data_IF_750444708911
#
_entry.id   IF_750444708911
#
_cell.length_a   1.000
_cell.length_b   1.000
_cell.length_c   1.000
_cell.angle_alpha   90.00
_cell.angle_beta   90.00
_cell.angle_gamma   90.00
#
_symmetry.space_group_name_H-M   'P 1'
#
loop_
_entity.id
_entity.type
_entity.pdbx_description
1 polymer ?
#
# COMPACT_ATOMS: atom_id res chain seq x y z
N UNK A 1 5.29 64.34 0.87
CA UNK A 1 6.52 63.44 1.55
C UNK A 1 6.49 63.07 2.65
N UNK A 2 5.74 61.77 3.00
CA UNK A 2 5.45 61.15 3.87
C UNK A 2 6.42 60.83 5.04
N UNK A 3 6.01 61.21 6.23
CA UNK A 3 6.97 60.63 7.43
C UNK A 3 6.48 58.69 7.37
N UNK A 4 7.51 58.50 8.91
CA UNK A 4 7.73 56.60 8.44
C UNK A 4 6.60 56.47 9.50
N UNK A 5 6.21 57.69 9.99
CA UNK A 5 4.54 57.10 10.95
C UNK A 5 3.25 57.51 10.29
N UNK A 6 3.45 58.63 9.18
CA UNK A 6 2.19 58.12 8.38
C UNK A 6 2.34 56.69 7.24
N UNK A 7 3.67 56.66 7.43
CA UNK A 7 3.68 55.08 6.55
C UNK A 7 3.38 54.50 7.23
N UNK A 8 3.30 54.18 8.73
CA UNK A 8 3.45 52.98 9.34
C UNK A 8 1.86 52.84 9.61
N UNK A 9 1.23 54.33 9.80
CA UNK A 9 -0.23 53.98 10.02
C UNK A 9 -0.77 53.21 8.70
N UNK A 10 -0.38 54.16 7.69
CA UNK A 10 -1.00 53.59 6.47
C UNK A 10 -0.87 52.27 5.88
N UNK A 11 0.43 51.78 6.14
CA UNK A 11 0.09 50.28 6.12
C UNK A 11 0.30 49.02 7.31
N UNK A 12 -0.37 49.78 8.17
CA UNK A 12 -0.62 49.06 9.38
C UNK A 12 0.62 48.45 9.89
N UNK A 13 1.16 49.19 10.12
CA UNK A 13 2.77 48.73 10.57
C UNK A 13 3.24 49.69 11.71
N UNK A 14 4.24 49.21 12.44
CA UNK A 14 5.38 49.81 13.36
C UNK A 14 6.29 50.51 12.67
N UNK A 15 6.22 51.71 13.08
CA UNK A 15 7.58 52.60 12.81
C UNK A 15 8.72 51.75 12.16
N UNK A 16 9.29 50.89 13.40
CA UNK A 16 10.32 50.00 13.05
C UNK A 16 10.10 48.80 11.79
N UNK A 17 9.45 48.30 11.90
CA UNK A 17 9.12 47.46 10.72
C UNK A 17 9.30 48.06 9.26
N UNK A 18 8.52 49.43 9.20
CA UNK A 18 8.50 50.63 8.41
C UNK A 18 9.98 50.76 7.44
N UNK A 19 11.00 50.80 8.99
CA UNK A 19 12.36 51.20 8.68
C UNK A 19 12.93 50.11 8.25
N UNK A 20 12.80 48.89 8.51
CA UNK A 20 13.43 47.54 7.81
C UNK A 20 12.60 47.44 6.35
N UNK A 21 11.28 47.83 6.13
CA UNK A 21 11.01 47.06 5.04
C UNK A 21 11.11 48.30 3.70
N UNK A 22 11.56 49.54 4.07
CA UNK A 22 12.36 50.37 3.06
C UNK A 22 13.38 49.86 3.08
N UNK A 23 14.38 49.52 3.95
CA UNK A 23 15.67 48.52 3.79
C UNK A 23 15.25 48.02 2.24
N UNK A 24 14.59 46.75 2.93
CA UNK A 24 14.18 45.84 2.11
C UNK A 24 13.68 46.13 0.67
N UNK A 25 13.28 46.97 0.53
CA UNK A 25 12.75 47.73 -0.77
C UNK A 25 13.54 48.69 -1.51
N UNK A 26 14.61 48.86 -1.07
CA UNK A 26 15.66 50.07 -1.72
C UNK A 26 15.35 51.41 -1.65
N UNK A 27 14.33 51.96 -0.75
CA UNK A 27 13.57 53.08 -0.46
C UNK A 27 13.82 54.29 0.26
N UNK A 28 14.33 55.51 0.64
CA UNK A 28 14.27 56.44 1.18
C UNK A 28 13.78 57.09 2.00
N UNK A 29 14.50 56.37 3.58
CA UNK A 29 13.54 56.79 5.14
C UNK A 29 13.62 58.30 5.23
N UNK A 30 13.92 58.99 4.63
CA UNK A 30 13.36 60.46 4.69
C UNK A 30 12.81 61.18 3.99
N UNK A 31 12.12 60.66 2.35
CA UNK A 31 11.74 61.66 1.21
C UNK A 31 11.22 60.20 0.66
N UNK A 32 10.00 59.37 1.56
CA UNK A 32 9.47 58.45 0.30
C UNK A 32 8.17 59.12 0.36
N UNK A 33 7.54 58.39 -0.84
CA UNK A 33 6.24 58.98 -1.54
C UNK A 33 5.34 57.92 -1.10
N UNK A 34 4.20 58.18 -0.26
CA UNK A 34 3.64 57.23 0.42
C UNK A 34 2.69 56.40 -0.57
N UNK A 35 2.51 56.60 -2.39
CA UNK A 35 1.93 55.77 -3.28
C UNK A 35 3.27 54.90 -3.57
N UNK A 36 4.58 55.57 -3.91
CA UNK A 36 5.27 54.56 -3.97
C UNK A 36 5.42 53.39 -3.03
N UNK A 37 5.77 53.89 -1.73
CA UNK A 37 5.75 52.80 -0.96
C UNK A 37 4.77 51.99 -1.24
N UNK A 38 3.71 52.49 -0.93
CA UNK A 38 2.38 51.15 -1.09
C UNK A 38 2.25 50.37 -1.75
N UNK A 39 2.75 50.72 -3.31
CA UNK A 39 2.73 50.12 -4.36
C UNK A 39 3.97 49.22 -4.36
N UNK A 40 5.33 49.37 -3.97
CA UNK A 40 6.23 48.62 -3.72
C UNK A 40 5.69 47.68 -2.57
N UNK A 41 5.58 47.92 -1.65
CA UNK A 41 5.17 47.16 -0.33
C UNK A 41 3.86 46.30 -0.98
N UNK A 42 2.77 46.64 -2.28
CA UNK A 42 2.25 45.90 -2.53
C UNK A 42 2.49 44.72 -3.56
N UNK A 43 3.15 44.84 -4.15
CA UNK A 43 4.35 43.68 -5.45
C UNK A 43 5.11 43.33 -4.33
N UNK A 44 5.53 43.49 -3.31
CA UNK A 44 6.44 42.83 -2.38
C UNK A 44 5.71 41.21 -1.93
N UNK A 45 4.68 41.97 -1.57
CA UNK A 45 3.62 40.84 -0.81
C UNK A 45 2.92 39.91 -1.66
N UNK A 46 2.81 40.23 -3.05
CA UNK A 46 2.41 39.44 -4.01
C UNK A 46 3.56 38.61 -4.38
N UNK A 47 4.64 38.90 -4.57
CA UNK A 47 6.21 38.36 -4.90
C UNK A 47 6.28 36.98 -3.88
N UNK A 48 6.07 37.36 -2.30
CA UNK A 48 6.34 36.44 -1.00
C UNK A 48 4.86 35.65 -1.44
N UNK A 49 3.75 35.78 -1.33
CA UNK A 49 2.49 34.66 -1.53
C UNK A 49 2.74 33.78 -3.19
N UNK A 50 3.18 34.52 -3.74
CA UNK A 50 3.73 34.02 -5.19
C UNK A 50 4.28 32.63 -5.03
N UNK A 51 5.56 33.05 -4.10
CA UNK A 51 6.70 32.09 -3.89
C UNK A 51 6.43 30.70 -3.20
N UNK A 52 5.12 31.36 -2.05
CA UNK A 52 4.76 30.41 -0.87
C UNK A 52 4.11 29.21 -1.46
N UNK A 53 2.85 29.82 -2.67
CA UNK A 53 2.40 29.15 -3.47
C UNK A 53 3.34 27.83 -4.27
N UNK A 54 3.69 28.46 -5.03
CA UNK A 54 4.60 27.60 -5.80
C UNK A 54 5.10 26.66 -5.22
N UNK A 55 5.98 26.77 -4.36
CA UNK A 55 6.67 25.78 -3.24
C UNK A 55 6.15 25.12 -2.40
N UNK A 56 5.17 25.68 -1.58
CA UNK A 56 4.10 24.85 -0.69
C UNK A 56 3.37 23.83 -1.31
N UNK A 57 2.42 24.32 -2.42
CA UNK A 57 1.08 23.97 -3.00
C UNK A 57 1.97 23.07 -3.74
N UNK A 58 2.88 23.55 -4.99
CA UNK A 58 3.54 22.18 -5.74
C UNK A 58 3.75 21.30 -4.97
N UNK A 59 4.76 21.01 -3.45
CA UNK A 59 4.77 20.17 -3.00
C UNK A 59 3.72 19.40 -2.34
N UNK A 60 2.69 20.00 -1.95
CA UNK A 60 1.22 19.66 -1.24
C UNK A 60 1.05 18.67 -2.41
N UNK A 61 0.96 19.48 -3.76
CA UNK A 61 -0.03 18.83 -4.72
C UNK A 61 0.60 17.01 -5.33
N UNK A 62 2.15 17.61 -5.14
CA UNK A 62 2.79 16.17 -5.63
C UNK A 62 2.61 15.09 -4.77
N UNK A 63 2.67 15.26 -3.11
CA UNK A 63 2.47 14.61 -1.80
C UNK A 63 1.17 13.74 -2.35
N UNK A 64 0.16 14.91 -2.45
CA UNK A 64 -1.72 13.90 -2.75
C UNK A 64 -1.47 13.33 -3.90
N UNK A 65 -0.77 13.69 -4.86
CA UNK A 65 -0.69 12.58 -6.13
C UNK A 65 -0.30 11.35 -6.02
N UNK A 66 0.83 11.34 -4.85
CA UNK A 66 1.66 10.13 -4.34
C UNK A 66 0.28 9.89 -3.51
N UNK A 67 -0.25 9.70 -2.86
CA UNK A 67 -1.21 9.30 -1.23
C UNK A 67 -2.50 8.80 -2.48
N UNK A 68 -3.27 9.52 -3.46
CA UNK A 68 -4.25 8.96 -4.36
C UNK A 68 -3.45 8.00 -5.12
N UNK A 69 -2.24 7.57 -5.23
CA UNK A 69 -2.12 6.68 -6.08
C UNK A 69 -2.04 5.59 -5.15
N UNK A 70 -1.35 5.92 -4.01
CA UNK A 70 -1.75 4.18 -3.12
C UNK A 70 -2.28 3.81 -2.55
N UNK A 71 -3.50 4.63 -2.55
CA UNK A 71 -4.85 4.38 -2.08
C UNK A 71 -5.72 3.82 -3.12
N UNK A 72 -5.49 4.41 -4.74
CA UNK A 72 -5.56 3.42 -5.97
C UNK A 72 -5.69 2.14 -5.50
N UNK A 73 -4.10 1.71 -5.50
CA UNK A 73 -3.33 0.26 -5.36
C UNK A 73 -4.14 -0.18 -4.32
N UNK A 74 -4.34 0.53 -3.38
CA UNK A 74 -4.88 -0.33 -1.94
C UNK A 74 -6.40 -0.85 -2.60
N UNK A 75 -7.14 0.02 -2.67
CA UNK A 75 -8.53 0.08 -3.38
C UNK A 75 -8.73 -1.09 -4.22
N UNK A 76 -7.93 -1.62 -5.70
CA UNK A 76 -7.38 -2.29 -6.42
C UNK A 76 -6.67 -3.65 -5.80
N UNK A 77 -6.54 -3.45 -4.85
CA UNK A 77 -6.09 -4.97 -4.05
C UNK A 77 -7.04 -5.40 -3.03
N UNK A 78 -7.84 -4.83 -2.65
CA UNK A 78 -9.24 -5.00 -2.42
C UNK A 78 -9.91 -5.69 -3.19
N UNK A 79 -10.63 -4.86 -4.18
CA UNK A 79 -11.10 -5.00 -4.82
C UNK A 79 -10.74 -7.18 -5.15
N UNK A 80 -9.26 -6.94 -5.74
CA UNK A 80 -8.94 -8.29 -6.49
C UNK A 80 -8.92 -9.19 -5.13
N UNK A 81 -9.15 -8.80 -3.97
CA UNK A 81 -9.31 -10.06 -2.74
C UNK A 81 -11.02 -10.30 -2.98
N UNK A 82 -11.71 -9.32 -3.33
CA UNK A 82 -13.26 -9.45 -3.21
C UNK A 82 -13.40 -10.41 -4.49
N UNK A 83 -13.05 -10.33 -5.57
CA UNK A 83 -13.51 -11.29 -6.50
C UNK A 83 -12.58 -12.69 -6.83
N UNK A 84 -12.00 -12.67 -5.50
CA UNK A 84 -11.68 -13.87 -5.39
C UNK A 84 -10.10 -14.61 -6.08
N UNK A 85 -9.37 -13.16 -6.90
CA UNK A 85 -7.92 -13.11 -7.77
C UNK A 85 -6.77 -13.57 -6.83
N UNK A 86 -7.37 -12.98 -5.22
CA UNK A 86 -5.77 -12.75 -4.73
C UNK A 86 -6.39 -13.82 -3.55
N UNK A 87 -5.08 -14.76 -3.15
CA UNK A 87 -5.42 -15.53 -1.93
C UNK A 87 -4.65 -15.27 -0.76
N UNK A 88 -4.41 -15.49 0.47
CA UNK A 88 -3.33 -15.47 0.91
C UNK A 88 -2.24 -16.83 1.31
N UNK A 89 -0.76 -16.22 1.25
CA UNK A 89 0.50 -17.26 0.96
C UNK A 89 0.03 -17.96 1.96
N UNK A 90 -0.09 -17.76 3.08
CA UNK A 90 0.01 -18.59 4.54
C UNK A 90 -0.91 -19.51 4.48
N UNK A 91 -2.01 -19.17 4.18
CA UNK A 91 -3.40 -19.95 3.85
C UNK A 91 -3.03 -20.76 2.70
N UNK A 92 -2.67 -20.51 1.85
CA UNK A 92 -2.04 -21.33 0.81
C UNK A 92 -1.19 -22.53 1.02
N UNK A 93 -0.29 -22.02 1.39
CA UNK A 93 0.94 -22.62 1.88
C UNK A 93 0.62 -23.94 3.28
N UNK A 94 -0.25 -23.48 4.02
CA UNK A 94 -0.62 -24.61 4.78
C UNK A 94 -1.81 -25.62 4.10
N UNK A 95 -2.64 -25.06 3.58
CA UNK A 95 -3.48 -26.17 2.51
C UNK A 95 -2.81 -27.44 1.80
N UNK A 96 -1.40 -26.67 1.40
CA UNK A 96 -0.68 -27.43 0.30
C UNK A 96 0.23 -28.52 1.20
N UNK A 97 0.90 -27.98 2.68
CA UNK A 97 1.10 -28.68 3.42
C UNK A 97 0.59 -30.06 3.89
N UNK A 98 -0.80 -29.02 4.64
CA UNK A 98 -1.61 -30.73 4.90
C UNK A 98 -1.95 -31.54 3.74
N UNK A 99 -2.32 -31.24 2.62
CA UNK A 99 -2.60 -32.16 1.44
C UNK A 99 -1.30 -32.79 1.40
N UNK A 100 -0.20 -32.48 0.92
CA UNK A 100 1.09 -33.04 0.71
C UNK A 100 1.78 -34.32 2.19
N UNK A 101 1.24 -33.99 3.44
CA UNK A 101 1.06 -34.37 4.59
C UNK A 101 0.66 -35.60 4.63
N UNK A 102 -1.09 -35.43 4.12
CA UNK A 102 -1.98 -36.40 3.81
C UNK A 102 -1.94 -37.59 2.80
N UNK A 103 -1.07 -37.22 1.70
CA UNK A 103 -0.44 -37.97 0.91
C UNK A 103 -0.05 -38.61 1.05
N UNK A 104 1.19 -38.44 1.87
CA UNK A 104 2.22 -39.17 2.57
C UNK A 104 1.67 -40.12 3.56
N UNK A 105 1.06 -39.67 4.00
CA UNK A 105 0.33 -40.73 5.27
C UNK A 105 -0.23 -41.87 4.57
N UNK A 106 -1.43 -41.69 3.78
CA UNK A 106 -1.85 -42.76 3.08
C UNK A 106 -1.57 -43.45 1.84
N UNK A 107 -0.21 -42.83 1.26
CA UNK A 107 0.80 -43.81 0.27
C UNK A 107 1.71 -44.76 1.53
N UNK A 108 2.02 -44.26 2.54
CA UNK A 108 3.02 -45.20 3.11
C UNK A 108 1.96 -46.10 4.39
N UNK A 109 0.52 -46.17 4.19
CA UNK A 109 -0.36 -46.53 4.85
C UNK A 109 -0.77 -47.86 3.81
N UNK A 110 -0.15 -47.80 2.65
CA UNK A 110 -0.50 -49.06 1.55
C UNK A 110 0.64 -50.47 1.62
N UNK A 111 2.21 -50.03 1.86
CA UNK A 111 2.79 -51.60 2.51
C UNK A 111 2.29 -51.95 3.75
N UNK A 112 2.02 -51.20 4.83
CA UNK A 112 1.44 -51.79 5.75
C UNK A 112 0.12 -52.95 5.42
N UNK A 113 -0.98 -52.30 4.64
CA UNK A 113 -2.23 -53.08 4.50
C UNK A 113 -1.40 -54.51 3.50
N UNK A 114 -0.75 -54.53 2.58
CA UNK A 114 -0.50 -55.23 1.53
C UNK A 114 0.41 -56.46 2.00
N UNK A 115 1.30 -55.90 2.73
CA UNK A 115 2.76 -56.74 2.87
C UNK A 115 2.15 -58.51 3.09
N UNK A 116 1.60 -58.57 4.20
CA UNK A 116 1.12 -59.96 4.45
C UNK A 116 0.20 -60.41 3.19
N UNK A 117 -0.59 -60.02 2.37
CA UNK A 117 -1.31 -60.47 0.69
C UNK A 117 -0.03 -60.68 0.32
N UNK A 118 0.12 -59.86 -0.11
CA UNK A 118 1.65 -60.07 -1.66
C UNK A 118 2.68 -60.68 -0.90
N UNK A 119 3.07 -60.89 0.31
CA UNK A 119 4.15 -62.21 0.86
C UNK A 119 4.06 -63.70 0.55
N UNK A 120 2.31 -63.57 0.17
CA UNK A 120 1.55 -64.69 -0.12
C UNK A 120 1.44 -65.15 -1.29
N UNK A 121 1.29 -64.15 -1.91
CA UNK A 121 0.87 -63.83 -3.84
C UNK A 121 2.00 -64.62 -4.35
N UNK A 122 1.87 -65.72 -5.30
CA UNK A 122 2.92 -66.08 -6.09
C UNK A 122 2.87 -66.25 -7.07
N UNK A 123 1.62 -65.04 -7.71
CA UNK A 123 1.68 -64.50 -9.16
C UNK A 123 2.03 -63.57 -9.50
N UNK A 124 2.64 -62.83 -9.81
CA UNK A 124 3.12 -61.63 -10.01
C UNK A 124 2.44 -60.36 -10.56
N UNK A 125 1.49 -60.78 -11.72
CA UNK A 125 0.50 -60.23 -12.45
C UNK A 125 -0.44 -59.96 -11.32
N UNK A 126 -1.06 -60.58 -10.47
CA UNK A 126 -2.22 -60.49 -9.63
C UNK A 126 -1.56 -59.26 -7.99
N UNK A 127 0.12 -59.01 -7.57
CA UNK A 127 0.83 -58.64 -7.13
C UNK A 127 0.52 -56.85 -7.66
N UNK A 128 1.15 -57.00 -8.99
CA UNK A 128 0.49 -55.88 -9.51
C UNK A 128 -0.85 -55.06 -9.61
N UNK A 129 -1.49 -55.72 -9.83
CA UNK A 129 -2.63 -55.75 -9.69
C UNK A 129 -3.66 -55.15 -8.24
N UNK A 130 -2.96 -55.84 -7.46
CA UNK A 130 -3.81 -55.18 -6.11
C UNK A 130 -2.54 -53.83 -5.89
N UNK A 131 -1.48 -54.02 -5.70
CA UNK A 131 -0.83 -52.62 -5.92
C UNK A 131 -1.12 -51.43 -6.70
N UNK A 132 -1.56 -51.72 -7.80
CA UNK A 132 -2.28 -51.05 -8.68
C UNK A 132 -4.23 -49.96 -7.76
N UNK A 133 -4.40 -51.07 -7.31
CA UNK A 133 -5.63 -50.74 -6.79
C UNK A 133 -6.00 -49.90 -5.85
N UNK A 134 -5.08 -50.29 -4.71
CA UNK A 134 -4.30 -49.70 -3.62
C UNK A 134 -4.06 -48.16 -3.78
N UNK A 135 -3.22 -48.11 -4.62
CA UNK A 135 -2.53 -46.64 -5.13
C UNK A 135 -3.64 -46.03 -5.49
N UNK A 136 -4.71 -46.63 -6.47
CA UNK A 136 -5.82 -46.13 -6.87
C UNK A 136 -7.08 -45.31 -5.99
N UNK A 137 -6.90 -46.52 -4.54
CA UNK A 137 -8.38 -46.16 -3.86
C UNK A 137 -7.29 -45.11 -2.86
N UNK A 138 -5.89 -44.91 -2.39
CA UNK A 138 -4.98 -43.83 -1.95
C UNK A 138 -5.30 -42.72 -2.62
N UNK A 139 -5.25 -42.69 -4.01
CA UNK A 139 -5.55 -41.33 -5.09
C UNK A 139 -7.29 -40.70 -5.02
N UNK A 140 -8.23 -41.70 -5.35
CA UNK A 140 -9.19 -41.53 -5.18
C UNK A 140 -9.59 -40.68 -3.69
N UNK A 141 -9.14 -41.18 -2.63
CA UNK A 141 -9.52 -40.96 -1.38
C UNK A 141 -9.15 -39.57 -1.16
N UNK A 142 -7.66 -39.35 -1.83
CA UNK A 142 -7.29 -38.09 -1.86
C UNK A 142 -7.98 -36.84 -2.80
N UNK A 143 -8.88 -37.19 -3.69
CA UNK A 143 -9.31 -36.21 -4.94
C UNK A 143 -10.32 -35.80 -4.46
N UNK A 144 -11.19 -36.27 -2.87
CA UNK A 144 -12.66 -35.87 -2.45
C UNK A 144 -12.65 -34.63 -2.25
N UNK A 145 -13.73 -33.50 -2.44
CA UNK A 145 -14.35 -32.11 -2.04
C UNK A 145 -13.96 -31.38 -1.12
N UNK A 146 -13.35 -32.45 0.08
CA UNK A 146 -13.56 -32.06 1.53
C UNK A 146 -11.78 -31.15 1.17
N UNK A 147 -11.14 -31.33 0.51
CA UNK A 147 -9.83 -30.94 0.32
C UNK A 147 -9.70 -29.31 -0.12
N UNK A 148 -10.75 -28.92 -0.70
CA UNK A 148 -10.64 -27.45 -1.40
C UNK A 148 -11.54 -26.51 -0.85
N UNK A 149 -12.43 -26.72 0.41
CA UNK A 149 -13.13 -25.59 0.90
C UNK A 149 -12.24 -25.16 2.30
N UNK A 150 -11.77 -24.16 1.65
CA UNK A 150 -11.34 -22.89 2.47
C UNK A 150 -12.36 -23.08 3.85
N UNK A 151 -11.37 -23.59 5.19
CA UNK A 151 -12.42 -23.43 6.72
C UNK A 151 -12.76 -21.68 6.31
N UNK A 152 -13.95 -21.01 6.60
CA UNK A 152 -14.61 -19.95 6.39
C UNK A 152 -14.17 -18.90 7.93
N UNK A 153 -12.82 -18.25 7.49
CA UNK A 153 -12.75 -17.72 8.31
C UNK A 153 -13.25 -16.74 9.49
N UNK A 154 -13.33 -17.52 10.67
CA UNK A 154 -14.13 -16.73 11.88
C UNK A 154 -13.88 -15.57 11.42
N UNK A 155 -14.36 -14.63 11.13
CA UNK A 155 -14.67 -12.75 11.57
C UNK A 155 -14.84 -12.71 12.96
N UNK A 156 -13.76 -12.48 13.17
CA UNK A 156 -13.66 -11.45 14.93
C UNK A 156 -13.07 -10.13 14.51
#
# INVERSE_FOLDING_TARGET
MATQREIAQHLDLSERRVRDLLKELGLPSRQSDLEQVRTAYIRHLRAVASRHKSEEGLDLTQERAKLAAAQRKKTEIEVAKLRGELLPVDEVKHVAFTLARRTRDRLMLIPHRLSAILGSEPNPVQVERQMEEAIREALEELSGEEMLTPKQGTKS
#
